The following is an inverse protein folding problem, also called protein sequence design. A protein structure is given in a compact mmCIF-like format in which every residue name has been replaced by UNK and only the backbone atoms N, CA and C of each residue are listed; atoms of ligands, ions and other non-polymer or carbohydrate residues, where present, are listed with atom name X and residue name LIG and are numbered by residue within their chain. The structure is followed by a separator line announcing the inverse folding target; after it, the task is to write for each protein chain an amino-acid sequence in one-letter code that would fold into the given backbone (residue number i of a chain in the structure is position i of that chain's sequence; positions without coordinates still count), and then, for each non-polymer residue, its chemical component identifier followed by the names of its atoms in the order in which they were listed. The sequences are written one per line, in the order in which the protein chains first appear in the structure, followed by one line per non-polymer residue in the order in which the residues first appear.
data_IF_488388319529
#
_entry.id   IF_488388319529
#
_cell.length_a   1.000
_cell.length_b   1.000
_cell.length_c   1.000
_cell.angle_alpha   90.00
_cell.angle_beta   90.00
_cell.angle_gamma   90.00
#
_symmetry.space_group_name_H-M   'P 1'
#
loop_
_entity.id
_entity.type
_entity.pdbx_description
1 polymer ?
#
# COMPACT_ATOMS: atom_id res chain seq x y z
N UNK A 1 -39.92 -3.14 -0.69
CA UNK A 1 -40.00 -2.35 0.69
C UNK A 1 -39.19 -3.58 1.73
N UNK A 2 -37.56 -3.17 1.83
CA UNK A 2 -37.25 -4.40 3.03
C UNK A 2 -35.69 -3.39 3.11
N UNK A 3 -35.81 -1.84 3.15
CA UNK A 3 -35.01 -1.17 3.49
C UNK A 3 -35.10 -0.97 5.23
N UNK A 4 -35.94 -0.96 5.77
CA UNK A 4 -35.95 -0.81 7.31
C UNK A 4 -35.29 -1.83 7.86
N UNK A 5 -34.88 -2.34 8.02
CA UNK A 5 -34.17 -4.08 8.86
C UNK A 5 -32.86 -3.11 9.38
N UNK A 6 -32.09 -2.88 8.13
CA UNK A 6 -30.44 -2.28 8.66
C UNK A 6 -30.73 -1.11 9.87
N UNK A 7 -31.08 -0.30 9.46
CA UNK A 7 -31.20 0.90 10.55
C UNK A 7 -31.77 0.70 11.83
N UNK A 8 -33.17 -0.36 12.09
CA UNK A 8 -33.24 -1.21 13.40
C UNK A 8 -32.38 -1.66 14.23
N UNK A 9 -30.95 -2.24 13.60
CA UNK A 9 -30.54 -3.18 14.21
C UNK A 9 -29.15 -2.05 14.54
N UNK A 10 -28.50 -1.03 13.56
CA UNK A 10 -27.67 -0.42 14.00
C UNK A 10 -28.22 1.07 15.18
N UNK A 11 -29.38 1.25 15.33
CA UNK A 11 -30.09 2.25 16.25
C UNK A 11 -30.44 1.17 17.89
N UNK A 12 -30.92 0.00 18.10
CA UNK A 12 -30.66 -0.86 19.03
C UNK A 12 -29.16 -0.84 19.81
N UNK A 13 -27.91 -1.25 18.68
CA UNK A 13 -26.82 -1.51 19.15
C UNK A 13 -26.59 0.11 19.94
N UNK A 14 -27.10 0.98 19.43
CA UNK A 14 -26.49 2.49 20.47
C UNK A 14 -27.05 2.56 22.02
N UNK A 15 -28.66 2.15 22.03
CA UNK A 15 -29.78 2.11 23.35
C UNK A 15 -29.56 1.77 24.78
N UNK A 16 -28.76 0.44 24.38
CA UNK A 16 -29.00 -0.85 25.69
C UNK A 16 -27.39 -0.47 26.12
N UNK A 17 -27.36 0.46 27.02
CA UNK A 17 -26.31 -0.15 28.30
C UNK A 17 -26.34 -0.92 28.83
N UNK A 18 -26.32 -2.44 28.02
CA UNK A 18 -26.23 -3.75 29.33
C UNK A 18 -24.86 -4.08 29.27
N UNK A 19 -24.41 -4.19 30.61
CA UNK A 19 -22.85 -4.38 30.99
C UNK A 19 -22.84 -5.70 30.53
N UNK A 20 -23.53 -6.49 30.15
CA UNK A 20 -23.35 -8.16 29.79
C UNK A 20 -22.72 -8.35 28.34
N UNK A 21 -22.82 -7.33 27.52
CA UNK A 21 -22.84 -6.81 26.22
C UNK A 21 -21.61 -7.03 25.34
N UNK A 22 -21.47 -8.25 24.61
CA UNK A 22 -20.19 -8.89 23.86
C UNK A 22 -20.96 -8.27 22.23
N UNK A 23 -19.54 -7.76 21.95
CA UNK A 23 -19.75 -6.86 20.53
C UNK A 23 -19.54 -7.97 19.54
N UNK A 24 -18.76 -9.01 19.40
CA UNK A 24 -19.08 -9.86 18.26
C UNK A 24 -19.62 -11.36 18.65
N UNK A 25 -20.17 -11.74 19.72
CA UNK A 25 -22.03 -12.28 19.46
C UNK A 25 -22.41 -11.90 19.42
N UNK A 26 -23.33 -10.39 19.14
CA UNK A 26 -24.23 -10.10 18.92
C UNK A 26 -23.65 -9.68 17.14
N UNK A 27 -22.89 -9.36 17.10
CA UNK A 27 -22.83 -9.17 15.62
C UNK A 27 -23.12 -10.47 15.07
N UNK A 28 -22.59 -12.02 15.95
CA UNK A 28 -22.40 -12.92 15.07
C UNK A 28 -24.15 -13.36 14.72
N UNK A 29 -24.85 -13.20 15.97
CA UNK A 29 -26.29 -13.33 15.44
C UNK A 29 -26.86 -12.18 14.54
N UNK A 30 -26.36 -11.03 14.54
CA UNK A 30 -26.51 -10.32 13.09
C UNK A 30 -26.49 -11.10 11.95
N UNK A 31 -25.86 -11.29 11.46
CA UNK A 31 -25.10 -12.26 10.55
C UNK A 31 -25.78 -13.27 10.38
N UNK A 32 -25.73 -13.85 11.66
CA UNK A 32 -26.71 -15.24 11.26
C UNK A 32 -27.90 -15.08 11.22
N UNK A 33 -28.54 -13.85 11.07
CA UNK A 33 -29.71 -13.88 10.56
C UNK A 33 -29.59 -13.21 9.26
N UNK A 34 -28.84 -12.47 8.65
CA UNK A 34 -28.18 -11.77 7.56
C UNK A 34 -27.67 -13.06 6.48
N UNK A 35 -28.48 -14.32 6.34
CA UNK A 35 -27.42 -15.25 5.46
C UNK A 35 -27.78 -14.70 4.03
N UNK A 36 -27.93 -13.43 3.58
CA UNK A 36 -27.69 -13.23 2.38
C UNK A 36 -26.72 -11.77 2.39
N UNK A 37 -25.41 -12.07 1.90
CA UNK A 37 -25.39 -10.42 1.25
C UNK A 37 -25.85 -10.03 0.50
N UNK A 38 -26.29 -8.99 0.66
CA UNK A 38 -27.30 -8.50 -0.65
C UNK A 38 -26.62 -7.11 -0.98
N UNK A 39 -26.30 -7.55 -2.52
CA UNK A 39 -25.94 -6.85 -3.08
C UNK A 39 -26.73 -6.06 -4.08
N UNK A 40 -28.07 -6.35 -3.78
CA UNK A 40 -28.80 -5.43 -4.48
C UNK A 40 -28.51 -3.66 -4.11
N UNK A 41 -28.43 -3.73 -3.24
CA UNK A 41 -28.04 -1.72 -2.58
C UNK A 41 -26.64 -0.98 -4.08
N UNK A 42 -25.79 -1.89 -3.60
CA UNK A 42 -24.57 -1.81 -4.31
C UNK A 42 -24.77 -2.05 -5.68
N UNK A 43 -25.57 -2.71 -6.19
CA UNK A 43 -25.66 -3.05 -7.83
C UNK A 43 -26.73 -2.23 -8.55
N UNK A 44 -26.99 -1.04 -7.50
CA UNK A 44 -28.08 -0.07 -7.81
C UNK A 44 -27.77 1.09 -9.21
N UNK A 45 -27.96 1.03 -9.91
CA UNK A 45 -27.19 1.77 -10.68
C UNK A 45 -26.90 3.04 -10.76
N UNK A 46 -27.57 3.58 -9.70
CA UNK A 46 -27.12 5.15 -9.34
C UNK A 46 -26.50 5.05 -7.97
N UNK A 47 -26.31 3.80 -7.55
CA UNK A 47 -25.23 3.74 -6.20
C UNK A 47 -23.88 3.79 -6.56
N UNK A 48 -23.62 2.84 -7.12
CA UNK A 48 -21.77 2.77 -7.73
C UNK A 48 -22.10 3.11 -9.15
N UNK A 49 -21.45 4.22 -9.93
CA UNK A 49 -21.43 4.65 -11.20
C UNK A 49 -19.62 5.31 -11.26
N UNK A 50 -19.53 5.28 -12.63
CA UNK A 50 -18.23 6.19 -12.98
C UNK A 50 -18.82 7.68 -12.52
N UNK A 51 -17.65 8.24 -12.15
CA UNK A 51 -17.48 9.66 -11.59
C UNK A 51 -18.48 9.76 -10.57
N UNK A 52 -18.90 9.25 -9.56
CA UNK A 52 -19.02 9.47 -8.22
C UNK A 52 -19.52 10.40 -8.21
N UNK A 53 -18.78 10.93 -7.77
CA UNK A 53 -18.48 12.55 -7.48
C UNK A 53 -18.86 13.82 -8.48
N UNK A 54 -19.25 13.39 -9.26
CA UNK A 54 -19.50 13.92 -10.90
C UNK A 54 -18.51 15.20 -10.87
N UNK A 55 -16.84 15.30 -10.25
CA UNK A 55 -15.79 15.85 -10.67
C UNK A 55 -15.75 16.21 -12.28
N UNK A 56 -15.00 17.77 -12.45
CA UNK A 56 -15.48 18.04 -13.81
C UNK A 56 -13.67 17.79 -14.26
N UNK A 57 -12.82 17.45 -13.54
CA UNK A 57 -12.02 17.07 -14.56
C UNK A 57 -11.17 15.69 -13.82
N UNK A 58 -10.42 15.14 -14.61
CA UNK A 58 -10.08 13.90 -14.61
C UNK A 58 -8.63 14.27 -13.05
N UNK A 59 -7.79 15.07 -13.18
CA UNK A 59 -6.88 15.44 -12.24
C UNK A 59 -7.26 15.84 -11.20
N UNK A 60 -8.53 15.64 -10.89
CA UNK A 60 -9.03 16.31 -9.35
C UNK A 60 -8.93 15.33 -8.02
N UNK A 61 -7.95 15.81 -7.30
CA UNK A 61 -7.30 15.10 -6.22
C UNK A 61 -8.63 15.03 -5.42
N UNK A 62 -8.09 14.15 -4.15
CA UNK A 62 -9.28 13.38 -3.48
C UNK A 62 -9.01 14.32 -2.42
N UNK A 63 -8.43 15.33 -1.99
CA UNK A 63 -8.00 16.04 -0.99
C UNK A 63 -8.92 17.65 -1.42
N UNK A 64 -9.20 17.49 -2.90
CA UNK A 64 -9.61 19.22 -3.27
C UNK A 64 -11.26 18.98 -3.33
N UNK A 65 -12.27 17.63 -3.25
CA UNK A 65 -13.04 17.58 -2.79
C UNK A 65 -13.51 17.94 -1.60
N UNK A 66 -14.51 18.47 -1.57
CA UNK A 66 -15.06 19.15 0.16
C UNK A 66 -15.82 17.65 0.89
N UNK A 67 -15.63 17.63 2.00
CA UNK A 67 -16.18 16.31 2.42
C UNK A 67 -17.72 16.45 2.42
N UNK A 68 -18.41 17.39 2.78
CA UNK A 68 -19.81 17.79 2.23
C UNK A 68 -19.92 17.29 1.18
N UNK A 69 -19.26 17.59 0.01
CA UNK A 69 -19.84 16.66 -1.40
C UNK A 69 -19.58 14.93 -1.42
N UNK A 70 -18.51 14.85 -0.74
CA UNK A 70 -18.23 13.50 -0.22
C UNK A 70 -19.37 12.29 0.38
N UNK A 71 -19.69 12.90 1.51
CA UNK A 71 -20.99 12.75 1.91
C UNK A 71 -22.27 12.61 1.53
N UNK A 72 -22.55 13.46 0.63
CA UNK A 72 -23.76 13.39 0.09
C UNK A 72 -23.76 12.39 -1.38
N UNK A 73 -22.12 12.60 -2.05
CA UNK A 73 -22.29 11.37 -2.92
C UNK A 73 -22.00 10.14 -2.47
N UNK A 74 -21.30 10.07 -1.26
CA UNK A 74 -21.16 8.34 -0.63
C UNK A 74 -21.89 8.64 1.12
N UNK A 75 -23.22 8.44 0.80
CA UNK A 75 -23.83 8.00 1.82
C UNK A 75 -23.54 7.11 3.04
N UNK A 76 -23.37 7.16 4.12
CA UNK A 76 -23.11 6.44 5.23
C UNK A 76 -23.30 5.13 4.96
N UNK A 77 -24.32 4.80 4.58
CA UNK A 77 -24.76 3.20 4.07
C UNK A 77 -24.47 2.33 3.08
N UNK A 78 -23.97 3.75 1.93
CA UNK A 78 -22.91 3.22 1.13
C UNK A 78 -21.85 3.38 1.16
N UNK A 79 -20.91 4.08 2.08
CA UNK A 79 -19.73 3.58 2.81
C UNK A 79 -19.41 2.82 3.26
N UNK A 80 -20.13 2.25 4.27
CA UNK A 80 -20.23 1.08 4.63
C UNK A 80 -20.06 0.14 4.22
N UNK A 81 -21.12 -0.23 3.30
CA UNK A 81 -21.42 -1.17 2.42
C UNK A 81 -20.08 -1.46 1.75
N UNK A 82 -19.28 -0.42 0.98
CA UNK A 82 -18.11 -0.74 0.44
C UNK A 82 -17.31 -1.06 1.31
N UNK A 83 -17.00 -1.07 2.33
CA UNK A 83 -15.72 -1.24 3.45
C UNK A 83 -16.32 -2.81 4.11
N UNK A 84 -17.38 -3.33 4.30
CA UNK A 84 -17.75 -4.00 4.90
C UNK A 84 -18.16 -5.34 4.40
N UNK A 85 -18.76 -5.35 3.09
CA UNK A 85 -19.59 -6.09 2.50
C UNK A 85 -18.41 -7.39 2.30
N UNK A 86 -17.41 -7.27 1.81
CA UNK A 86 -16.26 -8.72 2.01
C UNK A 86 -15.83 -9.19 3.25
N UNK A 87 -15.91 -8.41 4.29
CA UNK A 87 -15.66 -8.78 5.65
C UNK A 87 -17.04 -10.05 5.98
N UNK A 88 -17.96 -9.34 5.74
CA UNK A 88 -19.22 -10.22 5.83
C UNK A 88 -19.53 -11.13 5.24
N UNK A 89 -18.95 -11.38 3.84
CA UNK A 89 -19.30 -13.21 3.07
C UNK A 89 -18.21 -13.63 3.26
N UNK A 90 -16.99 -13.08 3.83
CA UNK A 90 -16.00 -13.80 4.20
C UNK A 90 -16.56 -14.65 6.09
N UNK A 91 -17.20 -13.88 6.56
CA UNK A 91 -17.41 -14.34 8.00
C UNK A 91 -18.79 -15.06 8.14
N UNK A 92 -19.73 -15.24 6.97
CA UNK A 92 -20.71 -15.90 6.71
C UNK A 92 -20.16 -17.52 6.06
N UNK A 93 -18.72 -17.33 5.58
CA UNK A 93 -18.64 -19.27 5.34
C UNK A 93 -19.47 -19.07 3.55
N UNK A 94 -19.82 -18.39 3.22
CA UNK A 94 -20.32 -18.39 1.86
C UNK A 94 -19.23 -18.04 0.65
N UNK A 95 -19.34 -19.52 -0.07
CA UNK A 95 -18.70 -19.63 -1.07
C UNK A 95 -18.94 -18.63 -2.73
N UNK A 96 -18.30 -17.92 -3.06
CA UNK A 96 -18.62 -17.34 -4.95
C UNK A 96 -18.53 -18.41 -5.67
N UNK A 97 -19.88 -18.67 -6.67
CA UNK A 97 -20.35 -19.23 -7.12
C UNK A 97 -19.80 -18.58 -8.57
N UNK A 98 -19.28 -18.79 -9.85
CA UNK A 98 -19.31 -17.98 -11.06
C UNK A 98 -20.59 -17.97 -11.14
N UNK A 99 -20.90 -16.85 -11.92
CA UNK A 99 -22.52 -15.78 -12.56
C UNK A 99 -23.65 -15.96 -11.20
N UNK A 100 -22.88 -16.45 -10.15
CA UNK A 100 -23.99 -15.97 -8.66
C UNK A 100 -23.88 -14.38 -8.66
N UNK A 101 -24.82 -13.76 -7.64
CA UNK A 101 -24.97 -12.05 -7.18
C UNK A 101 -23.45 -11.83 -7.16
N UNK A 102 -22.84 -12.31 -6.52
CA UNK A 102 -21.34 -11.38 -5.89
C UNK A 102 -20.46 -11.33 -7.52
N UNK A 103 -20.30 -12.75 -8.16
CA UNK A 103 -19.53 -12.69 -9.16
C UNK A 103 -20.27 -11.77 -10.13
N UNK A 104 -21.58 -11.91 -10.34
CA UNK A 104 -22.18 -10.53 -11.28
C UNK A 104 -21.92 -9.52 -11.23
N UNK A 105 -21.77 -8.93 -9.89
CA UNK A 105 -21.49 -7.58 -8.99
C UNK A 105 -19.67 -7.42 -9.31
N UNK A 106 -19.21 -7.95 -9.11
CA UNK A 106 -17.67 -8.34 -9.20
C UNK A 106 -17.20 -7.34 -10.52
N UNK A 107 -17.84 -8.36 -11.94
CA UNK A 107 -17.80 -8.15 -12.92
C UNK A 107 -19.10 -7.07 -13.81
N UNK A 108 -19.43 -6.29 -13.22
CA UNK A 108 -19.82 -5.47 -13.23
C UNK A 108 -19.91 -3.72 -12.71
N UNK A 109 -18.95 -3.99 -11.31
CA UNK A 109 -19.22 -2.45 -10.67
C UNK A 109 -17.71 -2.77 -10.06
N UNK A 110 -16.75 -3.75 -9.97
CA UNK A 110 -15.58 -3.96 -9.08
C UNK A 110 -14.82 -2.73 -9.24
N UNK A 111 -14.73 -1.75 -10.39
CA UNK A 111 -14.24 -0.69 -10.86
C UNK A 111 -14.78 0.06 -10.28
N UNK A 112 -16.02 0.43 -10.21
CA UNK A 112 -16.65 1.50 -9.63
C UNK A 112 -16.94 1.47 -7.89
N UNK A 113 -16.75 0.41 -7.72
CA UNK A 113 -16.41 0.05 -6.20
C UNK A 113 -14.83 0.26 -5.56
N UNK A 114 -13.64 0.18 -6.33
CA UNK A 114 -12.73 0.65 -6.44
C UNK A 114 -12.88 2.30 -6.09
N UNK A 115 -13.28 3.13 -7.44
CA UNK A 115 -13.66 4.50 -7.47
C UNK A 115 -14.19 5.00 -5.87
N UNK A 116 -15.16 4.20 -5.70
CA UNK A 116 -15.68 4.66 -4.04
C UNK A 116 -15.07 4.57 -3.25
N UNK A 117 -14.29 3.53 -2.53
CA UNK A 117 -13.11 3.27 -1.73
C UNK A 117 -11.68 4.25 -2.15
N UNK A 118 -11.48 4.70 -3.39
CA UNK A 118 -10.67 5.77 -3.69
C UNK A 118 -11.06 6.94 -2.67
N UNK A 119 -12.15 7.18 -2.93
CA UNK A 119 -12.85 8.48 -2.53
C UNK A 119 -12.73 8.54 -1.17
N UNK A 120 -13.36 7.66 -0.40
CA UNK A 120 -12.80 7.37 0.81
C UNK A 120 -11.63 7.16 1.82
N UNK A 121 -10.94 7.39 0.79
CA UNK A 121 -9.34 6.51 1.06
C UNK A 121 -8.70 5.82 1.31
N UNK A 122 -9.92 4.52 1.13
CA UNK A 122 -9.77 2.73 1.42
C UNK A 122 -8.96 2.25 0.86
N UNK A 123 -7.77 2.95 -0.33
CA UNK A 123 -7.59 2.11 -1.52
C UNK A 123 -6.75 1.17 -0.55
N UNK A 124 -5.78 1.42 0.50
CA UNK A 124 -4.90 0.43 1.13
C UNK A 124 -5.90 -0.70 1.59
N UNK A 125 -7.03 -0.80 1.74
CA UNK A 125 -7.77 -1.92 2.29
C UNK A 125 -8.36 -2.47 1.06
N UNK A 126 -8.49 -2.51 -0.30
CA UNK A 126 -8.54 -2.66 -1.56
C UNK A 126 -8.03 -4.34 -1.80
N UNK A 127 -6.28 -4.32 -1.65
CA UNK A 127 -5.36 -5.25 -1.66
C UNK A 127 -6.32 -6.63 -0.66
N UNK A 128 -6.35 -6.10 -0.17
CA UNK A 128 -6.57 -7.36 1.04
C UNK A 128 -8.17 -8.02 1.11
N UNK A 129 -8.83 -7.12 0.79
CA UNK A 129 -10.05 -7.50 0.33
C UNK A 129 -10.62 -8.26 -1.05
N UNK A 130 -9.36 -8.04 -2.01
CA UNK A 130 -9.33 -8.71 -2.80
C UNK A 130 -8.78 -10.24 -2.63
N UNK A 131 -7.83 -10.21 -1.94
CA UNK A 131 -6.76 -11.52 -0.99
C UNK A 131 -8.29 -12.48 -0.46
N UNK A 132 -9.17 -12.07 0.31
CA UNK A 132 -10.55 -12.24 0.94
C UNK A 132 -11.39 -12.78 -0.01
N UNK A 133 -11.64 -11.84 -0.81
CA UNK A 133 -12.76 -12.57 -2.01
C UNK A 133 -12.68 -13.71 -2.64
N UNK A 134 -10.43 -14.26 -2.83
CA UNK A 134 -10.12 -15.29 -3.40
C UNK A 134 -10.22 -16.17 -2.73
N UNK A 135 -10.45 -16.25 -1.38
CA UNK A 135 -10.36 -17.11 0.11
C UNK A 135 -11.75 -17.92 -0.33
N UNK A 136 -13.05 -16.92 -0.88
CA UNK A 136 -14.02 -17.20 -1.08
C UNK A 136 -14.67 -18.42 -2.08
N UNK A 137 -13.29 -17.43 -2.86
CA UNK A 137 -13.91 -18.68 -4.70
C UNK A 137 -14.18 -20.00 -4.55
N UNK A 138 -15.10 -20.82 -4.93
CA UNK A 138 -15.67 -22.15 -4.76
C UNK A 138 -14.02 -23.12 -5.38
N UNK A 139 -13.71 -24.05 -4.97
CA UNK A 139 -12.31 -24.56 -5.33
C UNK A 139 -12.49 -25.05 -7.14
N UNK A 140 -13.28 -24.92 -7.38
CA UNK A 140 -13.35 -25.47 -9.16
C UNK A 140 -12.25 -24.30 -9.80
N UNK A 141 -11.00 -24.90 -10.04
CA UNK A 141 -10.03 -24.04 -10.78
C UNK A 141 -10.94 -23.62 -12.29
N UNK A 142 -10.21 -22.31 -12.68
CA UNK A 142 -10.47 -21.77 -13.44
C UNK A 142 -12.18 -20.70 -13.82
N UNK A 143 -12.23 -20.22 -12.93
CA UNK A 143 -13.34 -19.47 -13.03
C UNK A 143 -13.22 -18.24 -13.20
N UNK A 144 -14.64 -17.43 -13.58
CA UNK A 144 -14.20 -16.05 -14.60
C UNK A 144 -14.42 -15.31 -13.65
N UNK A 145 -14.33 -15.48 -12.00
CA UNK A 145 -14.57 -14.37 -11.04
C UNK A 145 -13.16 -14.85 -10.67
N UNK A 146 -12.42 -16.06 -10.44
CA UNK A 146 -11.15 -15.63 -9.95
C UNK A 146 -9.87 -15.60 -10.76
N UNK A 147 -10.33 -15.22 -12.36
CA UNK A 147 -9.22 -14.56 -12.93
C UNK A 147 -9.71 -13.05 -12.93
N UNK A 148 -10.78 -12.71 -13.01
CA UNK A 148 -11.00 -11.18 -12.16
C UNK A 148 -10.03 -10.81 -11.48
N UNK A 149 -10.35 -11.36 -10.38
CA UNK A 149 -9.62 -11.26 -9.09
C UNK A 149 -7.91 -11.53 -9.15
N UNK A 150 -7.72 -12.19 -9.82
CA UNK A 150 -6.17 -11.94 -10.26
C UNK A 150 -5.87 -10.99 -10.42
N UNK A 151 -6.57 -10.46 -11.66
CA UNK A 151 -6.04 -9.66 -12.87
C UNK A 151 -6.32 -8.29 -11.92
N UNK A 152 -7.47 -8.23 -11.56
CA UNK A 152 -7.42 -6.70 -9.99
C UNK A 152 -6.65 -6.96 -9.10
N UNK A 153 -5.81 -7.88 -8.58
CA UNK A 153 -4.42 -7.95 -8.24
C UNK A 153 -3.37 -7.26 -8.63
N UNK A 154 -2.91 -7.53 -10.04
CA UNK A 154 -2.34 -6.56 -10.98
C UNK A 154 -2.35 -5.16 -10.94
N UNK A 155 -3.60 -4.89 -11.32
CA UNK A 155 -4.39 -3.67 -11.65
C UNK A 155 -3.92 -2.66 -10.41
N UNK A 156 -4.49 -2.98 -9.29
CA UNK A 156 -4.52 -2.15 -8.25
C UNK A 156 -2.69 -2.29 -7.99
N UNK A 157 -1.92 -3.09 -7.77
CA UNK A 157 -0.60 -3.29 -7.36
C UNK A 157 0.18 -1.94 -8.25
N UNK A 158 -0.24 -1.82 -9.66
CA UNK A 158 0.57 -0.84 -10.64
C UNK A 158 0.18 0.47 -10.28
N UNK A 159 -1.17 0.18 -10.06
CA UNK A 159 -2.35 2.20 -10.15
C UNK A 159 -2.27 2.63 -9.04
N UNK A 160 -3.09 2.11 -7.48
CA UNK A 160 -2.93 2.31 -6.74
C UNK A 160 -2.83 3.76 -6.23
N UNK A 161 -1.40 3.67 -6.45
CA UNK A 161 -0.93 5.19 -6.35
C UNK A 161 -1.72 6.20 -6.82
N UNK A 162 -1.94 6.56 -8.13
CA UNK A 162 -2.76 7.05 -8.84
C UNK A 162 -4.28 7.13 -8.66
N UNK A 163 -4.93 6.22 -8.53
CA UNK A 163 -6.06 6.33 -7.87
C UNK A 163 -6.39 6.43 -6.82
N UNK A 164 -5.39 6.52 -5.54
CA UNK A 164 -5.43 6.97 -3.84
C UNK A 164 -5.56 8.42 -4.40
N UNK A 165 -4.57 9.24 -5.11
CA UNK A 165 -4.29 10.82 -5.13
C UNK A 165 -5.79 11.17 -6.06
N UNK A 166 -6.04 10.49 -7.50
CA UNK A 166 -6.80 11.14 -8.11
C UNK A 166 -8.09 10.31 -8.51
N UNK A 167 -9.17 9.78 -7.82
CA UNK A 167 -9.24 8.92 -8.16
C UNK A 167 -10.11 8.21 -10.09
N UNK A 168 -10.30 9.47 -10.71
CA UNK A 168 -10.86 9.78 -12.25
C UNK A 168 -9.76 8.66 -12.77
N UNK A 169 -8.43 8.95 -12.22
CA UNK A 169 -7.54 8.04 -13.10
C UNK A 169 -7.91 6.86 -13.45
N UNK A 170 -8.48 6.29 -12.59
CA UNK A 170 -9.21 4.69 -12.82
C UNK A 170 -9.33 4.64 -14.28
N UNK A 171 -10.05 5.03 -14.83
CA UNK A 171 -10.47 5.38 -16.32
C UNK A 171 -9.56 6.38 -17.65
N UNK A 172 -8.68 7.18 -16.83
CA UNK A 172 -7.99 7.71 -17.63
C UNK A 172 -6.66 7.14 -17.84
N UNK A 173 -5.65 6.91 -16.88
CA UNK A 173 -4.78 6.02 -17.21
C UNK A 173 -4.52 4.56 -16.99
N UNK A 174 -5.28 4.33 -15.85
CA UNK A 174 -5.19 2.85 -15.29
C UNK A 174 -5.81 2.29 -16.62
N UNK A 175 -6.92 2.50 -16.54
CA UNK A 175 -7.88 1.53 -17.80
C UNK A 175 -7.10 1.76 -19.36
N UNK A 176 -6.35 2.72 -19.37
CA UNK A 176 -5.78 3.12 -20.70
C UNK A 176 -4.11 1.76 -20.96
N UNK A 177 -3.78 1.53 -20.00
CA UNK A 177 -2.66 0.97 -19.96
C UNK A 177 -2.41 -0.73 -19.78
N UNK A 178 -3.81 -1.26 -19.72
CA UNK A 178 -4.07 -2.47 -19.36
C UNK A 178 -3.62 -3.29 -20.27
N UNK A 179 -3.36 -4.43 -19.94
CA UNK A 179 -2.63 -5.16 -20.88
C UNK A 179 -4.08 -5.94 -21.63
N UNK A 180 -3.47 -6.58 -23.24
CA UNK A 180 -4.57 -6.96 -24.42
C UNK A 180 -5.58 -8.07 -23.99
N UNK A 181 -4.95 -9.23 -22.70
CA UNK A 181 -5.50 -10.17 -22.11
C UNK A 181 -6.09 -9.94 -20.98
N UNK A 182 -6.05 -8.49 -20.77
CA UNK A 182 -7.07 -8.48 -19.16
C UNK A 182 -8.07 -8.51 -19.02
N UNK A 183 -8.66 -9.42 -18.00
CA UNK A 183 -10.30 -9.45 -17.93
C UNK A 183 -11.06 -7.87 -17.51
N UNK A 184 -10.36 -6.77 -17.04
CA UNK A 184 -10.96 -5.75 -16.31
C UNK A 184 -10.68 -4.97 -17.67
N UNK A 185 -10.16 -4.96 -18.46
CA UNK A 185 -10.19 -4.30 -20.08
C UNK A 185 -11.31 -4.74 -20.78
N UNK A 186 -11.41 -6.20 -20.81
CA UNK A 186 -12.59 -7.37 -21.50
C UNK A 186 -13.64 -6.49 -21.12
N UNK A 187 -13.98 -6.01 -19.42
CA UNK A 187 -15.48 -5.63 -19.25
C UNK A 187 -14.95 -4.21 -18.87
N UNK A 188 -14.57 -3.32 -19.03
CA UNK A 188 -14.57 -2.07 -18.61
C UNK A 188 -13.92 -0.57 -19.62
N UNK A 189 -13.08 -1.56 -20.70
CA UNK A 189 -12.65 -1.25 -21.58
C UNK A 189 -13.66 0.30 -22.54
N UNK A 190 -14.49 0.29 -22.50
CA UNK A 190 -15.23 0.67 -23.21
C UNK A 190 -15.43 1.95 -22.01
N UNK A 191 -15.19 2.10 -20.89
CA UNK A 191 -15.34 3.01 -20.18
C UNK A 191 -14.44 3.89 -19.94
N UNK A 192 -12.95 3.30 -20.72
CA UNK A 192 -12.13 4.23 -20.89
C UNK A 192 -12.14 5.94 -21.33
N UNK A 193 -11.74 6.89 -20.30
CA UNK A 193 -11.31 8.11 -20.97
C UNK A 193 -10.71 8.90 -21.69
N UNK A 194 -9.90 7.63 -22.11
CA UNK A 194 -8.63 8.09 -23.49
C UNK A 194 -8.95 8.17 -24.73
N UNK A 195 -8.47 9.74 -25.68
CA UNK A 195 -8.73 9.67 -26.58
C UNK A 195 -7.82 9.09 -27.62
N UNK A 196 -6.14 8.67 -26.93
CA UNK A 196 -4.60 8.45 -27.92
C UNK A 196 -5.17 6.85 -27.65
N UNK A 197 -4.75 6.10 -28.85
CA UNK A 197 -4.40 4.66 -28.99
C UNK A 197 -3.10 5.01 -28.63
N UNK A 198 -2.66 3.95 -27.55
CA UNK A 198 -1.74 3.06 -27.35
C UNK A 198 -1.55 1.97 -28.16
N UNK A 199 -0.42 2.27 -28.80
CA UNK A 199 0.18 0.86 -30.21
C UNK A 199 0.89 -0.25 -29.38
N UNK A 200 1.61 -0.02 -28.26
CA UNK A 200 2.47 -1.07 -27.68
C UNK A 200 2.48 -1.35 -26.34
N UNK A 201 1.07 -2.38 -26.01
CA UNK A 201 0.59 -2.61 -24.73
C UNK A 201 0.67 -4.15 -24.93
N UNK A 202 1.27 -4.37 -23.56
CA UNK A 202 1.81 -5.61 -23.38
C UNK A 202 0.48 -6.80 -23.73
N UNK A 203 0.88 -7.87 -23.99
CA UNK A 203 -0.18 -8.72 -23.92
C UNK A 203 -0.71 -9.74 -22.82
N UNK A 204 0.53 -9.98 -21.60
CA UNK A 204 -0.09 -10.21 -20.05
C UNK A 204 0.61 -8.96 -18.69
N UNK A 205 0.02 -9.00 -17.93
CA UNK A 205 0.62 -8.43 -16.91
C UNK A 205 2.24 -8.73 -16.79
N UNK A 206 3.14 -8.05 -16.55
CA UNK A 206 4.46 -8.36 -16.70
C UNK A 206 4.44 -8.64 -15.07
N UNK A 207 4.81 -10.49 -14.97
CA UNK A 207 5.11 -10.58 -13.09
C UNK A 207 6.29 -10.59 -13.19
N UNK A 208 5.81 -9.70 -11.57
CA UNK A 208 7.23 -9.22 -10.66
C UNK A 208 7.70 -10.66 -10.91
N UNK A 209 9.02 -10.42 -10.98
CA UNK A 209 10.29 -11.39 -11.11
C UNK A 209 10.45 -12.32 -9.86
N UNK A 210 10.19 -11.17 -8.48
CA UNK A 210 9.73 -11.56 -7.42
C UNK A 210 9.09 -10.71 -6.82
N UNK A 211 8.45 -11.22 -5.67
CA UNK A 211 7.72 -10.66 -4.90
C UNK A 211 7.89 -11.32 -2.88
N UNK A 212 8.22 -9.87 -2.13
CA UNK A 212 8.84 -10.61 -0.73
C UNK A 212 7.81 -10.02 -0.38
N UNK A 213 7.13 -10.69 0.07
CA UNK A 213 5.71 -10.74 1.21
C UNK A 213 6.27 -10.46 2.57
N UNK A 214 5.89 -9.26 3.32
CA UNK A 214 6.15 -8.80 4.47
C UNK A 214 4.93 -8.37 5.20
N UNK A 215 4.22 -8.19 4.97
CA UNK A 215 2.95 -7.36 5.06
C UNK A 215 1.99 -7.05 6.18
N UNK A 216 3.08 -6.48 7.32
CA UNK A 216 2.48 -5.93 8.48
C UNK A 216 2.91 -4.38 8.67
N UNK A 217 3.60 -3.68 8.21
CA UNK A 217 3.54 -2.25 8.08
C UNK A 217 3.67 -1.62 6.57
N UNK A 218 4.12 -0.72 6.60
CA UNK A 218 4.31 0.20 5.36
C UNK A 218 5.74 0.38 5.12
N UNK A 219 6.57 -0.38 4.64
CA UNK A 219 7.54 -0.33 4.17
C UNK A 219 8.45 1.18 3.76
N UNK A 220 9.21 2.02 5.12
CA UNK A 220 9.68 3.48 4.71
C UNK A 220 11.18 3.48 3.95
N UNK A 221 11.41 2.20 3.77
CA UNK A 221 13.01 2.24 2.94
C UNK A 221 13.23 0.83 2.99
N UNK A 222 14.29 0.69 1.57
CA UNK A 222 15.11 -0.04 1.10
C UNK A 222 16.31 0.22 0.71
N UNK A 223 17.34 -0.72 1.29
CA UNK A 223 18.70 -1.06 0.81
C UNK A 223 19.56 -2.51 -0.15
N UNK A 224 19.99 -2.29 -1.22
CA UNK A 224 20.81 -3.68 -1.24
C UNK A 224 22.13 -3.53 -1.04
N UNK A 225 22.17 -4.84 -0.34
CA UNK A 225 23.47 -5.03 0.28
C UNK A 225 24.22 -4.77 -1.28
N UNK A 226 26.08 -4.57 -1.19
CA UNK A 226 26.90 -4.36 -2.42
C UNK A 226 26.98 -5.35 -2.97
N UNK A 227 26.67 -6.67 -2.34
CA UNK A 227 26.99 -8.04 -3.22
C UNK A 227 25.38 -8.40 -4.00
N UNK A 228 24.89 -7.58 -3.88
CA UNK A 228 23.39 -7.62 -4.95
C UNK A 228 22.40 -8.94 -4.01
N UNK A 229 22.98 -9.88 -3.41
CA UNK A 229 22.51 -11.22 -2.82
C UNK A 229 21.48 -11.14 -1.43
N UNK A 230 21.81 -9.31 -0.77
CA UNK A 230 20.74 -9.02 -0.13
C UNK A 230 19.51 -7.86 -0.03
N UNK A 231 18.49 -8.13 -0.09
CA UNK A 231 18.16 -6.60 0.39
C UNK A 231 17.10 -6.47 2.06
N UNK A 232 17.94 -5.28 2.04
CA UNK A 232 16.95 -4.69 3.86
C UNK A 232 15.42 -4.16 3.45
N UNK A 233 14.96 -4.56 4.16
CA UNK A 233 13.20 -3.63 4.32
C UNK A 233 13.14 -3.17 5.79
N UNK A 234 12.90 -1.82 6.17
CA UNK A 234 12.97 -1.29 7.43
C UNK A 234 11.21 -0.39 6.66
N UNK A 235 10.48 -0.71 7.72
CA UNK A 235 9.19 -0.66 7.88
C UNK A 235 8.51 0.03 9.21
N UNK A 236 7.77 0.99 8.80
CA UNK A 236 6.87 1.68 10.06
C UNK A 236 5.78 1.00 10.95
N UNK A 237 5.83 -0.48 10.51
CA UNK A 237 5.32 -1.38 12.27
C UNK A 237 6.61 -1.76 13.04
N UNK A 238 7.76 -0.97 13.00
CA UNK A 238 9.36 -1.21 13.96
C UNK A 238 9.71 -2.49 13.49
N UNK A 239 9.72 -3.19 12.28
CA UNK A 239 10.21 -4.29 11.81
C UNK A 239 11.31 -4.29 10.83
N UNK A 240 12.44 -4.83 10.89
CA UNK A 240 13.58 -4.75 9.49
C UNK A 240 13.61 -6.45 9.34
N UNK A 241 13.41 -6.27 8.17
CA UNK A 241 13.92 -7.91 7.47
C UNK A 241 14.73 -7.64 6.07
N UNK A 242 15.14 -9.12 6.25
CA UNK A 242 16.51 -8.90 5.27
C UNK A 242 16.46 -10.35 4.49
N UNK A 243 16.06 -9.70 3.17
CA UNK A 243 15.72 -10.83 2.03
C UNK A 243 16.79 -11.37 1.37
N UNK A 244 16.77 -12.84 0.82
CA UNK A 244 17.93 -13.42 0.07
C UNK A 244 17.39 -13.31 -1.32
N UNK A 245 17.83 -12.32 -2.26
CA UNK A 245 16.82 -12.16 -2.91
C UNK A 245 17.12 -13.58 -4.14
N UNK A 246 18.43 -14.44 -4.26
CA UNK A 246 18.30 -15.40 -5.63
C UNK A 246 17.16 -16.30 -4.94
N UNK A 247 16.78 -16.46 -3.54
CA UNK A 247 15.79 -17.85 -3.60
C UNK A 247 14.15 -16.80 -2.67
N UNK A 248 14.17 -15.25 -3.06
CA UNK A 248 13.11 -15.59 -2.73
C UNK A 248 12.13 -15.10 -1.41
N UNK A 249 13.40 -15.08 -0.44
CA UNK A 249 12.61 -15.67 1.07
C UNK A 249 13.39 -14.68 1.85
N UNK A 250 12.52 -14.24 3.13
CA UNK A 250 13.49 -14.01 4.31
C UNK A 250 14.57 -14.88 4.82
N UNK A 251 15.34 -14.00 5.26
CA UNK A 251 16.71 -14.87 5.87
C UNK A 251 16.37 -14.31 7.31
N UNK A 252 16.18 -13.16 7.62
CA UNK A 252 16.57 -12.76 8.90
C UNK A 252 15.39 -11.56 9.32
N UNK A 253 14.19 -11.38 10.59
CA UNK A 253 13.60 -10.48 10.82
C UNK A 253 13.65 -10.20 12.41
N UNK A 254 13.75 -8.68 12.53
CA UNK A 254 13.81 -8.52 14.04
C UNK A 254 13.03 -7.29 14.02
N UNK A 255 12.38 -7.02 15.43
CA UNK A 255 11.76 -5.62 15.83
C UNK A 255 12.55 -4.79 16.61
N UNK A 256 12.27 -3.05 16.27
CA UNK A 256 13.52 -2.39 16.87
C UNK A 256 12.59 -1.57 17.65
N UNK A 257 13.34 -0.55 18.84
CA UNK A 257 12.80 -0.06 19.79
C UNK A 257 12.37 1.13 18.77
N UNK A 258 11.37 1.28 17.92
CA UNK A 258 11.22 2.68 17.08
C UNK A 258 10.37 2.32 16.05
N UNK A 259 9.98 3.66 15.23
CA UNK A 259 9.87 3.35 13.91
C UNK A 259 11.55 3.65 12.80
N UNK A 260 11.37 2.83 11.76
CA UNK A 260 12.34 2.77 11.29
C UNK A 260 12.07 3.64 9.91
N UNK A 261 13.04 4.92 9.52
CA UNK A 261 12.86 5.43 8.72
C UNK A 261 13.69 5.35 7.53
N UNK A 262 14.74 4.90 7.75
CA UNK A 262 15.77 4.43 6.60
C UNK A 262 16.76 3.65 6.75
N UNK A 263 17.17 2.66 5.76
CA UNK A 263 18.48 1.52 6.08
C UNK A 263 19.22 1.78 4.95
N UNK A 264 20.48 1.42 5.03
CA UNK A 264 21.53 1.23 4.19
C UNK A 264 22.72 0.60 4.62
N UNK A 265 23.10 0.27 3.72
CA UNK A 265 24.36 -0.98 3.65
C UNK A 265 25.88 -0.60 3.07
N UNK A 266 26.43 -0.73 4.31
CA UNK A 266 28.31 0.10 4.12
C UNK A 266 28.75 -0.63 2.51
N UNK A 267 29.81 0.17 2.43
CA UNK A 267 30.18 -0.29 1.04
C UNK A 267 30.70 -2.02 0.52
N UNK A 268 31.13 -2.35 2.07
CA UNK A 268 31.13 -3.71 1.83
C UNK A 268 30.28 -4.75 2.06
N UNK A 269 28.92 -4.52 2.67
CA UNK A 269 27.81 -4.86 2.90
C UNK A 269 28.16 -5.58 4.39
N UNK A 270 29.39 -5.27 4.88
CA UNK A 270 29.81 -5.78 6.49
C UNK A 270 28.37 -5.14 7.26
N UNK A 271 28.37 -3.98 7.72
CA UNK A 271 27.03 -3.59 8.11
C UNK A 271 26.02 -2.81 8.07
N UNK A 272 25.10 -3.17 8.44
CA UNK A 272 23.64 -1.93 8.04
C UNK A 272 23.11 -1.12 8.95
N UNK A 273 22.87 -0.05 8.48
CA UNK A 273 22.62 1.16 9.94
C UNK A 273 20.93 1.46 9.19
N UNK A 274 20.67 1.84 10.60
CA UNK A 274 19.28 2.05 10.52
C UNK A 274 18.97 2.88 11.53
N UNK A 275 18.22 3.88 10.76
CA UNK A 275 17.93 5.33 11.40
C UNK A 275 16.72 5.12 11.61
N UNK A 276 16.20 5.13 13.22
CA UNK A 276 15.11 5.12 13.85
C UNK A 276 14.57 6.89 14.22
N UNK A 277 13.66 7.31 14.84
CA UNK A 277 13.40 8.73 15.18
C UNK A 277 14.52 9.30 15.76
N UNK A 278 14.95 8.77 16.85
CA UNK A 278 15.55 9.46 17.60
C UNK A 278 17.16 8.91 17.50
N UNK A 279 17.40 8.22 17.36
CA UNK A 279 18.80 7.43 16.71
C UNK A 279 19.08 6.52 15.59
N UNK A 280 20.08 6.44 15.43
CA UNK A 280 20.92 5.63 14.74
C UNK A 280 21.54 4.16 15.20
N UNK A 281 21.12 2.97 14.73
CA UNK A 281 21.32 1.75 15.33
C UNK A 281 22.96 1.00 13.81
N UNK A 282 23.65 0.22 14.14
CA UNK A 282 24.61 -0.60 13.29
C UNK A 282 24.55 -1.76 13.49
N UNK A 283 24.13 -2.77 12.89
CA UNK A 283 24.08 -3.76 12.84
C UNK A 283 25.10 -4.47 12.16
N UNK A 284 25.79 -5.81 12.62
CA UNK A 284 26.66 -6.80 11.52
C UNK A 284 25.96 -7.04 11.20
N UNK A 285 26.08 -7.47 9.75
CA UNK A 285 25.41 -8.48 9.02
C UNK A 285 25.74 -9.95 8.83
N UNK A 286 26.90 -10.25 9.68
CA UNK A 286 26.86 -11.64 9.72
C UNK A 286 26.84 -12.61 10.76
N UNK A 287 26.25 -11.69 11.81
CA UNK A 287 25.85 -12.13 13.29
C UNK A 287 24.38 -11.99 13.30
N UNK A 288 23.65 -10.82 12.73
CA UNK A 288 22.76 -9.66 12.87
C UNK A 288 22.66 -9.97 14.64
N UNK A 289 23.69 -9.28 14.77
CA UNK A 289 23.43 -8.41 16.06
C UNK A 289 23.83 -6.88 15.97
N UNK A 290 23.65 -6.38 16.80
CA UNK A 290 23.62 -4.85 17.15
C UNK A 290 24.96 -4.60 17.33
N UNK A 291 25.25 -4.02 16.36
CA UNK A 291 27.23 -3.14 17.24
C UNK A 291 27.13 -2.02 18.01
N UNK A 292 26.28 -1.14 17.29
CA UNK A 292 26.53 0.20 18.54
C UNK A 292 25.20 0.71 17.78
N UNK A 293 24.82 1.69 18.39
CA UNK A 293 23.50 2.88 18.54
C UNK A 293 24.29 4.34 19.39
N UNK A 294 23.52 4.98 18.33
CA UNK A 294 24.03 6.65 18.35
C UNK A 294 22.46 7.16 19.15
N UNK A 295 22.64 7.78 19.61
CA UNK A 295 21.30 9.00 20.34
C UNK A 295 21.25 10.21 19.70
N UNK A 296 20.41 10.75 18.17
CA UNK A 296 20.49 11.71 17.61
C UNK A 296 19.15 12.08 17.00
N UNK A 297 18.55 12.57 17.21
CA UNK A 297 17.29 13.56 17.21
C UNK A 297 16.85 14.45 16.07
N UNK A 298 16.05 14.61 15.17
CA UNK A 298 16.09 15.06 14.05
C UNK A 298 16.67 14.69 12.82
N UNK A 299 16.96 13.83 12.59
CA UNK A 299 17.74 13.03 11.21
C UNK A 299 16.85 13.51 10.19
N UNK A 300 17.29 13.87 9.26
CA UNK A 300 16.54 14.06 8.04
C UNK A 300 17.06 13.18 6.87
N UNK A 301 18.27 12.76 6.94
CA UNK A 301 18.99 11.68 6.14
C UNK A 301 20.04 11.48 6.61
N UNK A 302 20.42 10.05 5.95
CA UNK A 302 21.56 8.71 6.14
C UNK A 302 21.72 8.21 5.26
N UNK A 303 23.26 8.05 5.59
CA UNK A 303 23.92 7.35 4.17
C UNK A 303 25.40 6.67 4.42
N UNK A 304 26.02 5.57 4.38
CA UNK A 304 26.83 5.10 4.74
C UNK A 304 28.62 5.85 3.57
N UNK A 305 29.12 6.43 3.91
CA UNK A 305 30.25 6.80 2.99
C UNK A 305 31.22 5.86 2.81
N UNK A 306 31.83 5.30 4.42
CA UNK A 306 33.02 4.30 4.18
C UNK A 306 32.33 3.26 5.17
N UNK A 307 32.80 1.77 5.38
CA UNK A 307 32.54 0.90 6.02
C UNK A 307 32.73 1.25 7.38
N UNK A 308 33.62 2.63 7.40
CA UNK A 308 33.72 2.95 9.26
C UNK A 308 33.05 4.15 9.55
N UNK A 309 32.21 4.48 7.97
CA UNK A 309 31.73 6.72 8.71
C UNK A 309 29.87 6.43 8.16
N UNK A 310 29.35 6.36 8.73
CA UNK A 310 27.94 6.93 8.34
C UNK A 310 28.28 8.99 8.30
N UNK A 311 27.17 9.35 7.16
CA UNK A 311 26.85 10.66 7.18
C UNK A 311 25.82 10.72 7.02
N UNK A 312 25.33 12.00 8.08
CA UNK A 312 23.63 12.46 8.22
C UNK A 312 23.68 13.74 8.80
N UNK A 313 22.26 14.15 8.21
CA UNK A 313 22.09 15.66 8.25
C UNK A 313 20.77 15.63 9.02
N UNK A 314 20.53 16.83 9.77
CA UNK A 314 19.67 17.13 10.68
C UNK A 314 18.47 18.23 10.19
N UNK A 315 17.25 18.30 10.35
CA UNK A 315 16.25 19.33 10.52
C UNK A 315 16.83 20.27 10.80
N UNK A 316 16.98 20.41 12.22
CA UNK A 316 17.17 21.62 12.90
C UNK A 316 18.92 22.33 13.31
N UNK A 317 19.65 21.63 12.52
CA UNK A 317 21.17 22.52 12.13
C UNK A 317 21.28 22.32 10.45
N UNK A 318 21.71 23.41 10.02
CA UNK A 318 22.52 23.55 8.58
C UNK A 318 23.63 22.56 8.41
N UNK A 319 24.06 21.48 7.46
CA UNK A 319 25.36 20.87 7.45
C UNK A 319 25.00 19.84 7.37
N UNK A 320 26.38 18.41 7.47
CA UNK A 320 26.11 17.15 7.40
C UNK A 320 27.36 16.88 8.42
N UNK A 321 26.92 16.00 9.20
CA UNK A 321 27.64 15.59 10.34
C UNK A 321 28.20 13.84 10.04
N UNK A 322 29.42 13.79 10.49
CA UNK A 322 29.81 12.75 10.42
C UNK A 322 29.55 11.64 11.87
N UNK A 323 29.42 10.53 11.73
CA UNK A 323 29.45 9.61 12.71
C UNK A 323 30.70 8.27 12.19
N UNK A 324 31.69 7.90 13.45
CA UNK A 324 32.45 6.94 12.96
C UNK A 324 31.87 6.10 14.15
N UNK A 325 31.33 4.96 13.35
CA UNK A 325 31.05 3.43 14.24
C UNK A 325 31.81 2.80 15.08
N UNK A 326 33.32 3.14 15.06
CA UNK A 326 34.20 2.49 15.82
C UNK A 326 34.55 3.25 17.50
N UNK A 327 34.45 5.00 17.31
CA UNK A 327 34.12 5.59 18.03
C UNK A 327 33.40 5.80 18.94
N UNK A 328 33.61 5.09 20.50
CA UNK A 328 32.80 5.45 21.53
C UNK A 328 32.05 6.74 22.00
N UNK A 329 31.25 7.26 21.65
CA UNK A 329 30.21 8.24 22.48
C UNK A 329 30.97 9.66 22.32
N UNK A 330 30.66 10.88 22.35
CA UNK A 330 30.95 12.24 22.61
C UNK A 330 31.34 12.99 22.09
N UNK A 331 32.07 13.17 21.00
CA UNK A 331 32.72 14.68 20.37
C UNK A 331 31.74 15.08 19.30
N UNK A 332 30.79 15.80 19.97
CA UNK A 332 30.45 17.18 19.20
C UNK A 332 31.45 17.76 18.56
N UNK A 333 32.02 17.31 17.16
CA UNK A 333 32.71 18.01 16.16
C UNK A 333 31.84 19.76 16.20
N UNK A 334 32.33 20.32 16.39
CA UNK A 334 31.83 21.90 16.04
C UNK A 334 32.39 21.95 14.51
N UNK A 335 32.24 21.43 13.44
CA UNK A 335 32.21 22.19 12.46
C UNK A 335 32.06 23.01 12.07
N UNK A 336 32.41 24.35 12.83
CA UNK A 336 32.38 25.55 12.42
C UNK A 336 32.09 26.33 11.33
N UNK A 337 32.97 24.89 10.37
CA UNK A 337 32.79 25.15 8.66
C UNK A 337 31.27 24.18 8.22
N UNK A 338 29.95 24.60 8.30
CA UNK A 338 29.05 23.52 7.59
C UNK A 338 30.03 23.42 6.33
N UNK A 339 30.01 22.33 5.77
CA UNK A 339 30.20 22.30 4.66
C UNK A 339 28.85 22.05 3.76
N UNK A 340 28.37 23.67 3.10
CA UNK A 340 27.26 23.39 2.35
C UNK A 340 27.50 23.08 1.04
N UNK A 341 27.25 22.43 0.81
CA UNK A 341 27.66 21.33 -0.82
C UNK A 341 26.04 21.71 -1.33
N UNK A 342 25.91 22.13 -2.17
CA UNK A 342 24.76 22.40 -2.66
C UNK A 342 25.04 21.09 -4.16
N UNK A 343 24.20 19.84 -4.07
CA UNK A 343 23.77 18.85 -4.51
C UNK A 343 24.79 17.98 -4.91
N UNK A 344 24.16 16.34 -4.27
CA UNK A 344 24.58 15.36 -4.62
C UNK A 344 23.87 14.64 -5.43
N UNK A 345 23.96 14.15 -6.72
CA UNK A 345 23.26 13.06 -7.25
C UNK A 345 24.02 12.07 -7.77
N UNK A 346 23.71 10.85 -7.43
CA UNK A 346 23.84 9.22 -7.84
C UNK A 346 25.65 9.14 -7.99
N UNK A 347 25.61 7.76 -7.13
CA UNK A 347 26.97 6.69 -7.54
C UNK A 347 27.01 5.95 -8.69
N UNK A 348 28.17 6.30 -9.11
CA UNK A 348 28.02 5.30 -10.34
C UNK A 348 27.78 4.44 -10.43
N UNK A 349 27.26 3.57 -10.87
CA UNK A 349 27.79 2.69 -11.49
C UNK A 349 27.68 2.30 -12.96
N UNK A 350 29.28 1.68 -13.50
CA UNK A 350 29.70 1.77 -14.45
C UNK A 350 29.63 2.47 -15.61
N UNK A 351 30.29 3.62 -15.17
CA UNK A 351 31.18 4.08 -16.22
C UNK A 351 29.87 5.20 -17.49
N UNK A 352 28.87 5.03 -17.49
CA UNK A 352 28.25 5.79 -18.12
C UNK A 352 26.52 6.92 -17.20
N UNK A 353 27.21 8.23 -17.37
CA UNK A 353 26.25 9.46 -17.10
C UNK A 353 25.39 9.47 -17.98
N UNK A 354 24.39 8.99 -17.04
CA UNK A 354 23.25 9.20 -17.56
C UNK A 354 22.67 10.96 -17.05
N UNK A 355 22.96 11.70 -18.86
CA UNK A 355 22.14 13.01 -18.86
C UNK A 355 23.02 14.20 -17.99
N UNK A 356 23.33 15.34 -19.20
CA UNK A 356 24.38 16.29 -19.24
C UNK A 356 22.65 17.37 -18.34
N UNK A 357 23.19 18.46 -17.39
CA UNK A 357 22.21 19.67 -17.87
C UNK A 357 24.31 20.41 -17.34
N UNK A 358 24.82 21.22 -18.51
CA UNK A 358 25.49 22.55 -17.98
C UNK A 358 24.70 23.58 -17.91
N UNK A 359 25.37 24.37 -17.34
CA UNK A 359 26.12 25.07 -16.79
C UNK A 359 24.90 25.84 -15.01
#
# INVERSE_FOLDING_TARGET
MASPLFIFAATICRSIADPTWDANDQLNIVLKQLDQVDMTLLDAPAVLKRNLCSVKALGYQREQVPNQVLAACIPTTISYACQYWVAHLAASGREIIDHDIVSKFLMKRSLHWVEALSWLGETYSVMKMIDTLETCVHATGGGTTASLLNDAKHWIAEYRRAVDIAPLQIYACALSFVPKQSVIRSLFGTESLQRVSVSDLPEYWSAPALTLDGRKGMISSLAFCPDGHLLASGSLDHTIRLWEIAAGRERWQTTVDGIVYAVDFSPSGQWLAIQLEDQIEIWDCSTMQRHCRFTQQNIADFEFITDETVMYSRYDQPGLLRLDIHQHANESYPTSHGLRIQRWTCRELGGRTLWPLTP
#
